data_IF_534461608428
#
_entry.id   IF_534461608428
#
_cell.length_a   1.000
_cell.length_b   1.000
_cell.length_c   1.000
_cell.angle_alpha   90.00
_cell.angle_beta   90.00
_cell.angle_gamma   90.00
#
_symmetry.space_group_name_H-M   'P 1'
#
loop_
_entity.id
_entity.type
_entity.pdbx_description
1 polymer ?
#
# COMPACT_ATOMS: atom_id res chain seq x y z
N UNK A 1 17.00 -6.47 -21.62
CA UNK A 1 16.32 -7.53 -20.24
C UNK A 1 15.54 -5.52 -19.32
N UNK A 2 14.29 -6.41 -19.30
CA UNK A 2 13.43 -5.44 -18.58
C UNK A 2 14.00 -4.97 -17.10
N UNK A 3 13.58 -3.57 -16.72
CA UNK A 3 14.06 -3.19 -15.34
C UNK A 3 13.24 -3.12 -14.60
N UNK A 4 11.91 -3.68 -14.50
CA UNK A 4 10.65 -3.49 -14.02
C UNK A 4 10.87 -4.00 -12.94
N UNK A 5 10.95 -4.16 -11.47
CA UNK A 5 10.50 -4.16 -10.13
C UNK A 5 9.26 -4.47 -10.05
N UNK A 6 8.41 -5.63 -10.78
CA UNK A 6 6.98 -6.15 -11.14
C UNK A 6 6.29 -6.75 -9.51
N UNK A 7 6.59 -6.15 -8.71
CA UNK A 7 6.04 -6.33 -7.67
C UNK A 7 5.09 -5.15 -7.22
N UNK A 8 3.69 -5.32 -6.93
CA UNK A 8 3.19 -4.31 -6.97
C UNK A 8 2.85 -3.47 -5.30
N UNK A 9 4.13 -2.55 -5.22
CA UNK A 9 4.01 -2.01 -4.06
C UNK A 9 2.75 -1.10 -3.61
N UNK A 10 2.72 -0.76 -2.13
CA UNK A 10 1.62 0.07 -1.80
C UNK A 10 1.85 1.53 -2.28
N UNK A 11 0.98 2.46 -2.58
CA UNK A 11 0.52 3.72 -2.99
C UNK A 11 0.80 4.10 -1.90
N UNK A 12 1.16 5.26 -1.89
CA UNK A 12 0.90 6.84 -0.69
C UNK A 12 -0.30 7.19 -1.05
N UNK A 13 -0.95 7.27 -0.70
CA UNK A 13 -2.28 8.09 -0.86
C UNK A 13 -2.01 9.65 -0.45
N UNK A 14 -0.68 9.86 0.22
CA UNK A 14 -0.57 11.05 0.08
C UNK A 14 0.12 12.03 -0.95
N UNK A 15 0.54 10.92 -1.83
CA UNK A 15 1.03 11.87 -3.02
C UNK A 15 0.19 12.02 -4.00
N UNK A 16 -1.06 11.31 -3.75
CA UNK A 16 -2.41 11.62 -4.67
C UNK A 16 -2.79 12.93 -4.04
N UNK A 17 -3.26 12.97 -2.75
CA UNK A 17 -3.88 14.54 -2.31
C UNK A 17 -2.99 15.34 -2.01
N UNK A 18 -1.90 15.91 -2.15
CA UNK A 18 -1.12 16.91 -1.70
C UNK A 18 -0.48 17.05 -2.97
N UNK A 19 -0.04 16.34 -4.12
CA UNK A 19 1.02 16.58 -4.75
C UNK A 19 1.89 16.96 -5.01
N UNK A 20 2.81 17.72 -5.97
CA UNK A 20 3.93 18.71 -5.33
C UNK A 20 4.01 19.28 -4.22
N UNK A 21 3.05 19.75 -3.33
CA UNK A 21 3.47 20.12 -2.43
C UNK A 21 4.13 19.11 -0.97
N UNK A 22 3.56 17.70 -1.22
CA UNK A 22 4.18 16.75 -0.23
C UNK A 22 5.58 16.59 -0.24
N UNK A 23 5.93 16.60 -1.36
CA UNK A 23 7.59 16.43 -2.07
C UNK A 23 8.45 17.74 -0.64
N UNK A 24 7.88 18.75 -0.56
CA UNK A 24 8.41 19.81 0.03
C UNK A 24 8.07 19.88 1.42
N UNK A 25 7.45 18.85 2.06
CA UNK A 25 6.67 18.79 3.75
C UNK A 25 8.08 18.60 4.39
N UNK A 26 8.51 19.33 5.19
CA UNK A 26 9.41 18.28 6.60
C UNK A 26 8.98 16.61 6.81
N UNK A 27 10.21 16.01 6.81
CA UNK A 27 9.69 15.12 7.25
C UNK A 27 8.70 13.98 7.89
N UNK A 28 8.40 15.07 9.42
CA UNK A 28 7.97 14.57 9.93
C UNK A 28 6.54 14.26 9.99
N UNK A 29 6.11 15.64 8.90
CA UNK A 29 4.63 16.03 8.48
C UNK A 29 4.44 14.95 6.85
N UNK A 30 5.45 14.43 6.10
CA UNK A 30 5.42 13.41 5.47
C UNK A 30 4.84 11.87 5.62
N UNK A 31 5.52 11.90 7.32
CA UNK A 31 5.33 10.52 7.88
C UNK A 31 4.21 10.46 8.51
N UNK A 32 3.51 11.44 9.07
CA UNK A 32 2.21 11.84 9.64
C UNK A 32 1.05 11.66 8.33
N UNK A 33 1.26 12.07 7.32
CA UNK A 33 0.39 12.27 6.14
C UNK A 33 0.31 10.84 5.80
N UNK A 34 1.49 10.27 5.30
CA UNK A 34 1.78 8.84 4.44
C UNK A 34 0.91 7.85 5.14
N UNK A 35 -0.39 7.29 4.29
CA UNK A 35 -0.43 6.16 4.26
C UNK A 35 -0.71 5.59 3.20
N UNK A 36 -0.78 4.13 3.18
CA UNK A 36 -1.83 3.50 1.87
C UNK A 36 -3.05 3.35 2.06
N UNK A 37 -4.17 3.42 0.94
CA UNK A 37 -5.31 4.08 0.70
C UNK A 37 -6.13 2.51 1.13
N UNK A 38 -6.70 2.95 2.14
CA UNK A 38 -7.20 0.85 2.75
C UNK A 38 -8.62 0.63 2.04
N UNK A 39 -9.68 1.31 1.50
CA UNK A 39 -10.81 1.34 0.78
C UNK A 39 -11.08 1.64 -0.41
N UNK A 40 -11.82 1.08 -1.30
CA UNK A 40 -12.23 2.22 -2.56
C UNK A 40 -13.71 2.78 -2.01
N UNK A 41 -14.14 2.96 -0.93
CA UNK A 41 -15.35 3.42 -0.98
C UNK A 41 -15.77 4.07 1.00
N UNK A 42 -14.60 4.13 1.69
CA UNK A 42 -14.63 4.81 2.54
C UNK A 42 -13.22 5.51 3.01
N UNK A 43 -13.03 6.67 3.55
CA UNK A 43 -12.04 7.21 3.84
C UNK A 43 -11.90 7.22 5.31
N UNK A 44 -11.37 6.62 6.10
CA UNK A 44 -11.08 6.59 7.94
C UNK A 44 -9.95 7.42 7.78
N UNK A 45 -9.90 8.18 8.80
CA UNK A 45 -8.50 8.85 9.33
C UNK A 45 -7.47 8.13 9.78
N UNK A 46 -8.07 7.15 9.98
CA UNK A 46 -6.36 5.93 10.47
C UNK A 46 -6.87 5.04 9.68
N UNK A 47 -5.80 4.00 9.90
CA UNK A 47 -5.83 2.84 8.30
C UNK A 47 -6.59 1.77 9.80
N UNK A 48 -7.60 1.04 8.88
CA UNK A 48 -8.44 0.13 9.92
C UNK A 48 -7.43 -1.09 9.83
N UNK A 49 -7.81 -1.99 11.19
CA UNK A 49 -7.03 -3.26 11.77
C UNK A 49 -7.31 -4.25 10.48
N UNK A 50 -6.50 -4.79 9.48
CA UNK A 50 -7.59 -5.90 8.34
C UNK A 50 -6.88 -7.38 9.29
N UNK A 51 -7.64 -7.35 10.55
CA UNK A 51 -7.13 -8.64 10.98
C UNK A 51 -7.85 -10.36 10.29
N UNK A 52 -7.90 -10.27 8.81
CA UNK A 52 -8.23 -11.63 8.47
C UNK A 52 -6.76 -12.36 8.33
N UNK A 53 -6.68 -13.57 8.11
CA UNK A 53 -6.12 -14.64 7.08
C UNK A 53 -6.22 -14.35 5.91
N UNK A 54 -7.37 -14.30 5.13
CA UNK A 54 -7.70 -14.64 3.89
C UNK A 54 -8.52 -14.03 2.99
N UNK A 55 -8.06 -13.26 2.01
CA UNK A 55 -8.85 -12.37 1.20
C UNK A 55 -10.05 -12.98 0.36
N UNK A 56 -11.34 -12.43 0.01
CA UNK A 56 -12.58 -12.96 -1.06
C UNK A 56 -12.57 -11.86 -1.91
N UNK A 57 -11.84 -12.91 -3.12
CA UNK A 57 -12.25 -12.46 -4.98
C UNK A 57 -13.87 -12.14 -5.11
N UNK A 58 -14.18 -11.44 -6.03
CA UNK A 58 -15.80 -11.50 -6.31
C UNK A 58 -15.47 -11.70 -7.70
N UNK A 59 -14.93 -12.44 -8.62
CA UNK A 59 -14.67 -13.61 -9.40
C UNK A 59 -13.42 -14.17 -9.65
N UNK A 60 -13.68 -15.09 -10.73
CA UNK A 60 -12.63 -16.30 -10.69
C UNK A 60 -11.87 -15.26 -11.50
N UNK A 61 -12.27 -14.53 -12.70
CA UNK A 61 -11.16 -13.63 -13.52
C UNK A 61 -10.12 -12.82 -12.40
N UNK A 62 -11.00 -12.26 -11.48
CA UNK A 62 -10.24 -11.39 -10.68
C UNK A 62 -8.77 -12.34 -9.48
N UNK A 63 -9.33 -13.60 -9.36
CA UNK A 63 -8.40 -14.74 -8.78
C UNK A 63 -7.40 -14.89 -10.02
N UNK A 64 -7.32 -14.49 -11.42
CA UNK A 64 -6.33 -15.34 -12.17
C UNK A 64 -5.32 -14.30 -13.10
N UNK A 65 -5.73 -12.57 -12.33
CA UNK A 65 -5.17 -11.70 -12.44
C UNK A 65 -3.88 -12.00 -12.56
N UNK A 66 -2.74 -10.79 -12.75
CA UNK A 66 -1.10 -10.89 -12.12
C UNK A 66 -1.41 -10.52 -10.67
N UNK A 67 -0.69 -11.37 -9.60
CA UNK A 67 -0.46 -11.04 -8.66
C UNK A 67 -2.21 -10.72 -7.86
N UNK A 68 -3.44 -11.28 -8.69
CA UNK A 68 -4.37 -11.44 -8.57
C UNK A 68 -4.86 -10.04 -8.23
N UNK A 69 -4.41 -9.39 -8.73
CA UNK A 69 -4.96 -7.56 -9.25
C UNK A 69 -4.51 -7.40 -7.79
N UNK A 70 -3.97 -7.86 -6.46
CA UNK A 70 -3.36 -6.90 -5.23
C UNK A 70 -2.76 -8.08 -4.38
N UNK A 71 -1.48 -7.82 -3.69
CA UNK A 71 -1.01 -8.96 -3.14
C UNK A 71 -1.65 -9.54 -2.17
N UNK A 72 -2.70 -9.01 -1.62
CA UNK A 72 -4.15 -9.10 -1.00
C UNK A 72 -4.40 -11.06 -0.68
N UNK A 73 -3.77 -11.74 -1.18
CA UNK A 73 -4.20 -13.04 -1.40
C UNK A 73 -4.18 -13.83 0.05
N UNK A 74 -3.85 -14.18 0.82
CA UNK A 74 -3.26 -14.71 2.07
C UNK A 74 -2.32 -13.70 2.70
N UNK A 75 -2.58 -13.46 4.31
CA UNK A 75 -1.99 -12.58 5.23
C UNK A 75 -0.41 -12.63 5.06
N UNK A 76 -0.06 -13.40 4.85
CA UNK A 76 1.56 -14.09 4.85
C UNK A 76 2.57 -13.34 3.48
N UNK A 77 1.18 -13.22 2.29
CA UNK A 77 2.04 -12.59 1.39
C UNK A 77 1.41 -10.75 0.90
N UNK A 78 0.51 -10.58 1.86
CA UNK A 78 0.36 -8.77 1.81
C UNK A 78 -0.93 -8.43 2.65
N UNK A 79 -1.14 -7.61 3.31
CA UNK A 79 -2.35 -6.99 4.40
C UNK A 79 -2.05 -5.91 3.95
N UNK A 80 -3.72 -5.18 4.23
CA UNK A 80 -3.90 -3.80 4.24
C UNK A 80 -2.87 -3.08 5.18
N UNK A 81 -3.14 -3.47 6.56
CA UNK A 81 -2.41 -2.95 7.63
C UNK A 81 -0.88 -3.32 7.50
N UNK A 82 -0.52 -4.29 7.11
CA UNK A 82 1.48 -4.12 7.19
C UNK A 82 1.35 -3.34 5.72
N UNK A 83 0.98 -3.37 4.61
CA UNK A 83 0.82 -2.43 3.32
C UNK A 83 1.23 -0.81 4.13
N UNK A 84 0.76 -0.45 4.54
CA UNK A 84 0.18 0.54 5.35
C UNK A 84 2.06 1.61 5.66
N UNK A 85 2.26 0.45 6.49
CA UNK A 85 3.88 0.60 7.27
C UNK A 85 5.01 0.17 6.54
N UNK A 86 4.51 -0.38 5.13
CA UNK A 86 6.18 -0.51 4.29
C UNK A 86 5.60 1.05 3.40
N UNK A 87 4.57 1.62 3.34
CA UNK A 87 4.46 2.43 2.59
C UNK A 87 5.35 3.64 3.18
N UNK A 88 4.98 4.09 4.12
CA UNK A 88 5.61 4.37 5.53
C UNK A 88 7.20 4.70 5.20
N UNK A 89 7.60 3.10 5.51
CA UNK A 89 8.98 2.93 5.64
C UNK A 89 9.76 3.49 4.26
N UNK A 90 8.62 3.49 3.08
CA UNK A 90 9.58 3.55 1.81
C UNK A 90 9.42 5.50 1.96
N UNK A 91 9.03 6.31 2.29
CA UNK A 91 9.32 7.27 2.15
C UNK A 91 9.80 7.58 3.56
N UNK A 92 10.65 7.15 4.28
CA UNK A 92 11.21 7.63 5.54
C UNK A 92 12.70 6.92 4.35
N UNK A 93 12.66 6.39 4.12
CA UNK A 93 14.30 5.08 3.50
C UNK A 93 14.34 5.95 2.14
N UNK A 94 13.53 6.27 1.08
CA UNK A 94 13.61 6.15 -0.15
C UNK A 94 13.57 4.90 -0.78
N UNK A 95 13.36 4.25 -0.37
CA UNK A 95 13.39 2.51 -0.74
C UNK A 95 12.51 2.22 -1.73
N UNK A 96 12.44 1.74 -2.77
CA UNK A 96 12.08 1.19 -4.32
C UNK A 96 10.80 0.43 -3.48
N UNK A 97 10.50 -0.52 -2.19
CA UNK A 97 10.10 -0.87 -1.47
C UNK A 97 10.22 -1.66 -0.26
N UNK A 98 9.71 -2.38 0.48
CA UNK A 98 9.69 -2.50 1.89
C UNK A 98 9.10 -3.84 1.73
N UNK A 99 9.06 -4.99 2.57
CA UNK A 99 8.29 -5.91 3.17
C UNK A 99 8.36 -6.19 4.30
N UNK A 100 6.98 -6.05 5.20
CA UNK A 100 6.40 -6.08 6.39
C UNK A 100 5.34 -7.09 6.53
N UNK A 101 5.64 -8.36 6.54
CA UNK A 101 5.02 -9.38 6.86
C UNK A 101 4.08 -9.73 7.96
#
# INVERSE_FOLDING_TARGET
MSKDFDWPVGYNDAKERLGERFSRLHLDTKILASHAKPLPNADPVVVPIYHSSTYRFKTIAQFDEPNHGSNFVYRRCGNPTTENVEVVINEIEGGAGSLVV
#
